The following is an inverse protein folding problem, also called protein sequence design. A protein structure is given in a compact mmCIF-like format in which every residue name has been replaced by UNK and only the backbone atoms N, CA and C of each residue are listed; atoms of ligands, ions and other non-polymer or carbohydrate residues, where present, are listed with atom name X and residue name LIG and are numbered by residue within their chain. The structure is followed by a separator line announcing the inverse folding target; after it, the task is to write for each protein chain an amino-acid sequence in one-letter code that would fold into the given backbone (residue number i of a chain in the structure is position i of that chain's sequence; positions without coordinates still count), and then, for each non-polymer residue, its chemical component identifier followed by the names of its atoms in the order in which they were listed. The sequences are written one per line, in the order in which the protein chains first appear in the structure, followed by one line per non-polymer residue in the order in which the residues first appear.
data_IF_130381346677
#
_entry.id   IF_130381346677
#
_cell.length_a   1.000
_cell.length_b   1.000
_cell.length_c   1.000
_cell.angle_alpha   90.00
_cell.angle_beta   90.00
_cell.angle_gamma   90.00
#
_symmetry.space_group_name_H-M   'P 1'
#
loop_
_entity.id
_entity.type
_entity.pdbx_description
1 polymer ?
#
# COMPACT_ATOMS: atom_id res chain seq x y z
N UNK A 1 11.07 -35.14 -13.49
CA UNK A 1 10.65 -34.56 -11.70
C UNK A 1 10.20 -33.39 -11.93
N UNK A 2 8.68 -33.01 -12.04
CA UNK A 2 7.80 -32.22 -12.10
C UNK A 2 8.40 -31.52 -10.73
N UNK A 3 8.90 -30.01 -10.59
CA UNK A 3 8.50 -29.34 -9.98
C UNK A 3 7.47 -29.16 -9.26
N UNK A 4 6.92 -29.77 -8.15
CA UNK A 4 5.34 -28.63 -7.76
C UNK A 4 5.69 -27.18 -7.31
N UNK A 5 5.26 -26.07 -8.12
CA UNK A 5 5.52 -24.96 -7.94
C UNK A 5 4.36 -24.60 -6.57
N UNK A 6 5.59 -24.26 -6.06
CA UNK A 6 4.71 -24.02 -4.63
C UNK A 6 4.25 -22.43 -4.98
N UNK A 7 2.63 -22.77 -5.01
CA UNK A 7 2.17 -21.33 -5.02
C UNK A 7 2.57 -20.39 -3.98
N UNK A 8 3.06 -18.87 -4.20
CA UNK A 8 3.34 -17.73 -3.59
C UNK A 8 1.98 -17.42 -3.04
N UNK A 9 2.00 -17.53 -1.46
CA UNK A 9 1.07 -17.24 -1.03
C UNK A 9 1.25 -15.45 -0.08
N UNK A 10 0.70 -14.69 -0.21
CA UNK A 10 0.62 -13.20 0.19
C UNK A 10 -0.54 -12.37 0.88
N UNK A 11 -0.25 -11.80 2.05
CA UNK A 11 -1.09 -11.15 2.80
C UNK A 11 -0.92 -9.72 2.41
N UNK A 12 -2.27 -8.90 2.31
CA UNK A 12 -2.23 -7.46 2.65
C UNK A 12 -3.11 -7.50 3.32
N UNK A 13 -2.79 -6.68 4.46
CA UNK A 13 -3.88 -6.03 5.01
C UNK A 13 -3.64 -4.83 5.03
N UNK A 14 -5.34 -4.00 5.00
CA UNK A 14 -5.06 -2.63 4.91
C UNK A 14 -5.56 -1.86 6.18
N UNK A 15 -5.57 -0.71 6.27
CA UNK A 15 -6.13 0.11 7.44
C UNK A 15 -7.50 0.11 7.24
N UNK A 16 -8.01 0.71 6.21
CA UNK A 16 -9.24 1.28 5.83
C UNK A 16 -9.70 0.33 4.24
N UNK A 17 -10.92 0.72 3.75
CA UNK A 17 -11.73 0.64 2.63
C UNK A 17 -11.13 1.41 1.14
N UNK A 18 -10.48 2.20 1.46
CA UNK A 18 -9.61 2.87 0.16
C UNK A 18 -8.56 2.10 -0.15
N UNK A 19 -7.86 2.08 0.83
CA UNK A 19 -6.62 0.51 0.81
C UNK A 19 -6.81 -0.19 0.14
N UNK A 20 -8.06 -0.89 0.64
CA UNK A 20 -8.33 -2.20 0.52
C UNK A 20 -9.14 -2.30 -0.94
N UNK A 21 -9.74 -1.38 -1.44
CA UNK A 21 -10.20 -1.01 -2.63
C UNK A 21 -9.03 -1.04 -4.11
N UNK A 22 -7.97 -0.55 -3.93
CA UNK A 22 -6.78 -0.33 -4.19
C UNK A 22 -6.28 -1.53 -4.72
N UNK A 23 -5.80 -2.20 -3.31
CA UNK A 23 -5.11 -3.16 -3.62
C UNK A 23 -5.50 -4.43 -4.28
N UNK A 24 -7.10 -4.29 -4.27
CA UNK A 24 -8.18 -5.25 -4.70
C UNK A 24 -7.86 -4.80 -6.61
N UNK A 25 -8.08 -3.71 -6.59
CA UNK A 25 -7.87 -3.65 -8.06
C UNK A 25 -6.78 -4.06 -8.62
N UNK A 26 -5.95 -3.43 -8.33
CA UNK A 26 -4.21 -4.23 -8.33
C UNK A 26 -4.24 -5.91 -9.13
N UNK A 27 -4.66 -6.33 -7.54
CA UNK A 27 -4.94 -7.79 -7.59
C UNK A 27 -5.92 -8.28 -9.07
N UNK A 28 -6.86 -7.41 -9.10
CA UNK A 28 -7.96 -7.75 -10.29
C UNK A 28 -6.39 -7.51 -11.49
N UNK A 29 -6.14 -6.71 -11.80
CA UNK A 29 -4.77 -6.69 -12.79
C UNK A 29 -4.16 -7.62 -13.49
N UNK A 30 -4.25 -8.56 -12.40
CA UNK A 30 -3.14 -9.98 -12.68
C UNK A 30 -3.71 -10.75 -13.97
N UNK A 31 -3.07 -11.59 -14.73
CA UNK A 31 -3.44 -12.53 -15.64
C UNK A 31 -4.08 -13.70 -14.75
N UNK A 32 -5.18 -14.01 -15.24
CA UNK A 32 -6.07 -15.43 -15.08
C UNK A 32 -5.16 -16.44 -14.65
N UNK A 33 -4.19 -16.58 -15.27
CA UNK A 33 -3.31 -17.89 -14.79
C UNK A 33 -2.64 -17.48 -13.75
N UNK A 34 -1.75 -15.76 -13.26
CA UNK A 34 -1.67 -15.56 -11.53
C UNK A 34 -2.62 -15.46 -10.78
N UNK A 35 -3.66 -15.20 -11.24
CA UNK A 35 -4.64 -15.09 -10.35
C UNK A 35 -5.49 -16.89 -10.15
N UNK A 36 -4.44 -17.59 -10.59
CA UNK A 36 -4.69 -19.06 -9.98
C UNK A 36 -3.46 -19.50 -9.19
N UNK A 37 -2.44 -19.09 -9.43
CA UNK A 37 -1.40 -19.30 -9.08
C UNK A 37 -0.67 -18.97 -8.05
N UNK A 38 -1.26 -17.87 -7.50
CA UNK A 38 -0.66 -17.46 -6.46
C UNK A 38 -1.68 -16.92 -5.61
N UNK A 39 -1.94 -17.17 -4.39
CA UNK A 39 -2.56 -16.91 -3.56
C UNK A 39 -2.48 -15.65 -2.50
N UNK A 40 -3.26 -14.39 -2.90
CA UNK A 40 -3.70 -13.61 -2.60
C UNK A 40 -4.58 -13.03 -1.83
N UNK A 41 -4.06 -12.91 -0.46
CA UNK A 41 -5.37 -12.48 0.93
C UNK A 41 -5.37 -11.13 1.26
N UNK A 42 -6.86 -10.18 0.88
CA UNK A 42 -6.48 -8.48 0.97
C UNK A 42 -7.73 -8.65 2.03
N UNK A 43 -7.37 -7.88 3.01
CA UNK A 43 -8.46 -7.68 3.97
C UNK A 43 -7.91 -6.18 4.61
N UNK A 44 -9.21 -5.64 5.30
CA UNK A 44 -8.95 -4.54 5.71
C UNK A 44 -9.50 -4.44 7.63
N UNK A 45 -9.52 -3.87 8.50
CA UNK A 45 -9.99 -3.74 9.76
C UNK A 45 -11.00 -2.75 9.95
N UNK A 46 -12.04 -2.73 11.09
CA UNK A 46 -12.44 -1.90 11.50
C UNK A 46 -11.72 -0.79 12.65
N UNK A 47 -10.85 -1.68 13.04
CA UNK A 47 -10.44 -0.49 14.08
C UNK A 47 -8.90 -0.11 13.24
N UNK A 48 -8.92 1.15 12.80
CA UNK A 48 -8.17 2.01 12.13
C UNK A 48 -6.91 2.72 12.48
N UNK A 49 -6.35 1.27 13.34
CA UNK A 49 -4.72 2.10 13.74
C UNK A 49 -3.85 1.28 13.09
N UNK A 50 -2.71 2.01 12.86
CA UNK A 50 -1.24 0.84 12.45
C UNK A 50 -0.62 -0.11 13.46
N UNK A 51 -1.13 -0.16 14.97
CA UNK A 51 -0.98 -0.70 16.09
C UNK A 51 -1.27 -2.38 15.76
N UNK A 52 -2.95 -1.88 15.25
CA UNK A 52 -3.85 -2.94 15.32
C UNK A 52 -3.75 -3.92 14.18
N UNK A 53 -3.16 -3.21 13.30
CA UNK A 53 -3.06 -3.46 11.87
C UNK A 53 -1.73 -4.76 11.83
N UNK A 54 -0.47 -4.17 12.71
CA UNK A 54 0.76 -5.06 12.85
C UNK A 54 0.36 -6.32 13.88
N UNK A 55 -0.48 -6.28 15.14
CA UNK A 55 -0.91 -7.37 15.58
C UNK A 55 -1.62 -8.18 15.19
N UNK A 56 -2.87 -7.78 14.09
CA UNK A 56 -3.59 -9.06 13.16
C UNK A 56 -2.73 -9.32 12.10
N UNK A 57 -1.36 -8.63 11.39
CA UNK A 57 -0.86 -9.44 10.66
C UNK A 57 0.04 -10.72 11.58
N UNK A 58 0.75 -10.19 12.83
CA UNK A 58 1.45 -11.35 13.56
C UNK A 58 0.40 -12.45 13.74
N UNK A 59 -0.92 -12.32 14.07
CA UNK A 59 -1.40 -12.79 14.51
C UNK A 59 -2.24 -13.71 13.22
N UNK A 60 -2.50 -13.14 12.28
CA UNK A 60 -2.55 -14.04 10.88
C UNK A 60 -1.28 -15.06 10.61
N UNK A 61 -0.26 -14.18 10.44
CA UNK A 61 1.25 -14.89 10.68
C UNK A 61 0.94 -16.43 11.36
N UNK A 62 1.40 -15.96 12.41
CA UNK A 62 1.04 -17.25 13.26
C UNK A 62 0.22 -18.33 13.19
N UNK A 63 -0.88 -18.02 12.70
CA UNK A 63 -1.88 -18.97 12.46
C UNK A 63 -1.35 -19.70 10.78
N UNK A 64 -1.39 -18.97 10.17
CA UNK A 64 -0.54 -19.53 8.89
C UNK A 64 0.35 -20.75 8.72
N UNK A 65 1.48 -20.44 10.30
CA UNK A 65 2.68 -21.08 10.19
C UNK A 65 2.35 -22.46 10.88
N UNK A 66 1.18 -22.43 11.97
CA UNK A 66 0.61 -23.17 12.89
C UNK A 66 0.06 -24.17 11.50
N UNK A 67 -0.58 -24.03 10.85
CA UNK A 67 -1.49 -24.65 9.70
C UNK A 67 -0.31 -25.18 8.69
N UNK A 68 0.77 -24.93 8.80
CA UNK A 68 1.87 -25.31 7.75
C UNK A 68 1.94 -24.45 6.22
N UNK A 69 1.01 -23.43 6.30
CA UNK A 69 0.77 -22.75 5.10
C UNK A 69 0.86 -21.36 5.47
N UNK A 70 2.43 -20.67 5.25
CA UNK A 70 3.08 -19.95 5.63
C UNK A 70 2.65 -18.73 4.75
N UNK A 71 2.41 -17.26 4.53
CA UNK A 71 3.00 -16.45 3.69
C UNK A 71 3.97 -16.37 3.26
N UNK A 72 4.58 -16.32 2.39
CA UNK A 72 6.14 -15.92 1.79
C UNK A 72 6.33 -14.32 1.72
N UNK A 73 5.32 -13.33 1.79
CA UNK A 73 5.23 -11.87 1.96
C UNK A 73 3.93 -11.47 2.13
N UNK A 74 4.00 -10.33 3.11
CA UNK A 74 3.27 -9.37 4.03
C UNK A 74 3.06 -8.20 3.86
N UNK A 75 2.11 -7.84 3.30
CA UNK A 75 2.41 -6.39 3.47
C UNK A 75 1.13 -5.74 4.44
N UNK A 76 1.84 -4.39 5.34
CA UNK A 76 0.83 -3.31 5.43
C UNK A 76 0.76 -2.47 4.59
N UNK A 77 -0.51 -2.05 4.56
CA UNK A 77 -1.19 -0.92 3.35
C UNK A 77 -1.74 0.39 4.90
N UNK A 78 -1.30 1.50 5.32
CA UNK A 78 -2.14 2.43 5.91
C UNK A 78 -1.38 3.82 5.65
N UNK A 79 -2.32 4.81 6.17
CA UNK A 79 -1.73 5.93 6.12
C UNK A 79 -1.23 6.72 7.65
N UNK A 80 -0.97 8.39 7.50
CA UNK A 80 -0.47 8.51 8.70
C UNK A 80 -1.88 9.25 9.46
N UNK A 81 -2.73 8.85 9.30
CA UNK A 81 -4.26 10.10 9.47
C UNK A 81 -3.97 10.88 11.04
N UNK A 82 -2.83 10.70 11.39
CA UNK A 82 -1.87 11.47 12.76
C UNK A 82 -1.55 10.74 13.66
N UNK A 83 -1.99 9.32 13.70
CA UNK A 83 -1.91 8.57 14.53
C UNK A 83 -1.24 9.16 15.78
N UNK A 84 -1.03 9.01 17.15
CA UNK A 84 -0.08 9.59 18.04
C UNK A 84 1.08 8.57 17.85
N UNK A 85 0.66 7.20 18.12
CA UNK A 85 2.05 5.76 17.84
C UNK A 85 2.43 5.54 16.85
N UNK A 86 2.56 6.33 15.93
CA UNK A 86 2.78 5.89 14.50
C UNK A 86 4.31 5.48 14.27
N UNK A 87 5.10 6.48 15.33
CA UNK A 87 6.46 5.99 15.41
C UNK A 87 6.88 4.61 16.53
N UNK A 88 5.99 4.67 17.35
CA UNK A 88 6.11 3.33 17.99
C UNK A 88 5.78 1.93 16.63
N UNK A 89 4.35 2.36 16.02
CA UNK A 89 4.02 1.31 14.98
C UNK A 89 5.46 0.98 13.85
N UNK A 90 5.85 1.66 13.45
CA UNK A 90 7.03 1.70 12.58
C UNK A 90 8.33 0.96 13.13
N UNK A 91 8.44 1.32 14.55
CA UNK A 91 9.30 0.01 15.64
C UNK A 91 9.20 -1.15 15.52
N UNK A 92 7.58 -1.35 15.58
CA UNK A 92 7.41 -2.71 15.72
C UNK A 92 7.15 -3.30 14.18
N UNK A 93 7.14 -2.61 13.24
CA UNK A 93 7.43 -2.94 11.92
C UNK A 93 8.67 -3.03 11.66
N UNK A 94 9.47 -2.91 11.79
CA UNK A 94 11.51 -2.94 11.53
C UNK A 94 11.55 -4.36 12.30
N UNK A 95 11.15 -4.87 13.08
CA UNK A 95 10.99 -5.76 14.20
C UNK A 95 10.68 -7.07 13.11
N UNK A 96 9.88 -7.00 12.11
CA UNK A 96 9.64 -7.87 11.10
C UNK A 96 10.11 -7.94 9.67
N UNK A 97 9.94 -9.13 8.60
CA UNK A 97 9.97 -8.78 7.26
C UNK A 97 8.49 -8.05 6.78
N UNK A 98 8.00 -7.78 7.48
CA UNK A 98 6.70 -7.18 6.76
C UNK A 98 6.92 -5.72 6.03
N UNK A 99 6.60 -5.52 4.76
CA UNK A 99 6.61 -4.56 3.55
C UNK A 99 5.50 -3.64 3.92
N UNK A 100 5.99 -2.24 3.63
CA UNK A 100 4.76 -1.58 4.19
C UNK A 100 4.26 -0.81 2.37
N UNK A 101 3.05 -0.35 2.30
CA UNK A 101 2.15 0.79 1.27
C UNK A 101 1.42 1.70 2.23
N UNK A 102 2.17 2.72 2.42
CA UNK A 102 2.51 3.49 3.67
C UNK A 102 2.66 5.06 2.36
N UNK A 103 1.55 5.76 2.76
CA UNK A 103 1.39 7.44 2.59
C UNK A 103 1.13 8.29 3.67
N UNK A 104 2.17 9.03 3.76
CA UNK A 104 1.98 10.87 5.02
C UNK A 104 1.25 11.77 3.74
N UNK A 105 0.06 12.48 3.91
CA UNK A 105 -1.00 12.17 5.30
C UNK A 105 -2.31 10.72 4.96
N UNK A 106 -2.44 11.07 3.80
CA UNK A 106 -3.54 10.27 3.43
C UNK A 106 -2.94 9.49 1.84
N UNK A 107 -4.16 8.12 1.35
CA UNK A 107 -4.25 8.03 0.14
C UNK A 107 -4.15 8.95 -1.09
N UNK A 108 -4.96 9.63 -0.51
CA UNK A 108 -5.22 10.81 -2.08
C UNK A 108 -4.14 11.37 -2.33
N UNK A 109 -2.90 11.67 -1.37
CA UNK A 109 -1.81 12.44 -1.91
C UNK A 109 -1.02 11.51 -3.01
N UNK A 110 -0.97 10.27 -2.70
CA UNK A 110 -0.68 8.89 -4.14
C UNK A 110 -1.74 9.42 -5.05
N UNK A 111 -2.80 9.40 -4.67
CA UNK A 111 -3.56 10.37 -6.14
C UNK A 111 -3.19 11.35 -6.74
N UNK A 112 -2.91 12.33 -6.13
CA UNK A 112 -2.10 13.70 -6.61
C UNK A 112 -1.15 13.40 -7.65
N UNK A 113 -0.33 12.43 -7.07
CA UNK A 113 0.71 12.36 -8.08
C UNK A 113 0.70 12.17 -9.66
N UNK A 114 -0.37 10.83 -9.85
CA UNK A 114 -0.58 10.28 -11.35
C UNK A 114 -0.98 12.08 -11.96
N UNK A 115 -1.20 13.28 -11.26
CA UNK A 115 -1.59 14.88 -11.93
C UNK A 115 -0.29 15.36 -11.88
N UNK A 116 0.22 15.34 -11.13
CA UNK A 116 1.11 16.63 -10.65
C UNK A 116 2.38 16.37 -9.76
N UNK A 117 3.78 17.19 -10.02
CA UNK A 117 4.82 16.59 -8.96
C UNK A 117 4.18 17.99 -7.66
N UNK A 118 3.26 16.97 -6.67
CA UNK A 118 3.21 17.74 -5.64
C UNK A 118 3.97 17.13 -3.97
N UNK A 119 4.89 18.44 -3.83
CA UNK A 119 6.16 17.95 -2.49
C UNK A 119 4.88 19.00 -1.43
N UNK A 120 3.53 19.18 -1.47
CA UNK A 120 2.97 19.96 -0.42
C UNK A 120 3.05 19.18 1.07
N UNK A 121 3.13 19.57 2.00
CA UNK A 121 2.98 19.03 3.30
C UNK A 121 1.43 19.38 3.73
N UNK A 122 0.72 18.69 3.52
CA UNK A 122 -0.77 18.38 3.69
C UNK A 122 -0.82 18.39 5.12
N UNK A 123 -1.81 19.04 5.76
CA UNK A 123 -2.19 19.08 7.11
C UNK A 123 -2.81 18.21 8.04
N UNK A 124 -3.75 17.53 7.24
CA UNK A 124 -4.51 16.19 7.11
C UNK A 124 -5.48 15.67 5.65
N UNK A 125 -5.86 14.66 5.75
CA UNK A 125 -6.68 14.03 5.14
C UNK A 125 -7.57 15.17 4.09
N UNK A 126 -8.36 16.08 4.95
CA UNK A 126 -9.60 16.62 4.28
C UNK A 126 -9.01 17.91 3.04
N UNK A 127 -7.84 18.24 3.56
CA UNK A 127 -7.28 19.25 2.75
C UNK A 127 -6.51 18.70 1.50
N UNK A 128 -5.53 17.58 1.50
CA UNK A 128 -5.84 16.48 0.43
C UNK A 128 -6.55 16.36 -0.58
N UNK A 129 -7.89 15.66 0.03
CA UNK A 129 -8.64 15.46 -0.72
C UNK A 129 -9.38 16.40 -1.03
N UNK A 130 -9.54 17.56 -1.03
CA UNK A 130 -9.81 18.93 -1.51
C UNK A 130 -9.45 19.35 -2.69
N UNK A 131 -7.97 18.95 -2.24
CA UNK A 131 -7.02 19.54 -3.65
C UNK A 131 -7.22 18.67 -4.39
N UNK A 132 -7.35 17.33 -4.31
CA UNK A 132 -7.32 16.57 -5.38
C UNK A 132 -8.87 16.73 -6.36
N UNK A 133 -9.53 17.26 -5.47
CA UNK A 133 -11.03 17.11 -6.11
C UNK A 133 -10.99 18.60 -6.56
N UNK A 134 -10.29 19.09 -7.13
CA UNK A 134 -9.80 20.25 -7.82
C UNK A 134 -9.22 19.88 -9.19
N UNK A 135 -8.23 18.86 -8.77
CA UNK A 135 -7.38 18.21 -10.17
C UNK A 135 -8.27 17.02 -10.84
N UNK A 136 -9.13 15.84 -10.37
CA UNK A 136 -9.89 15.09 -10.27
C UNK A 136 -11.57 15.24 -9.92
N UNK A 137 -11.72 15.96 -10.41
CA UNK A 137 -13.61 16.65 -10.10
C UNK A 137 -14.14 15.54 -9.49
N UNK A 138 -14.25 14.13 -9.82
CA UNK A 138 -15.21 13.41 -10.19
C UNK A 138 -14.59 12.31 -9.31
N UNK A 139 -13.65 12.66 -8.67
CA UNK A 139 -13.04 11.31 -7.39
C UNK A 139 -14.13 11.60 -6.07
N UNK A 140 -14.47 10.06 -5.72
CA UNK A 140 -14.98 9.51 -4.70
C UNK A 140 -14.48 8.33 -3.95
N UNK A 141 -13.91 8.22 -3.03
CA UNK A 141 -13.57 7.96 -1.96
C UNK A 141 -13.61 6.35 -2.00
N UNK A 142 -15.05 5.75 -2.11
CA UNK A 142 -15.00 4.48 -2.34
C UNK A 142 -16.22 4.31 -3.36
N UNK A 143 -16.47 5.14 -4.45
CA UNK A 143 -17.41 4.74 -5.34
C UNK A 143 -16.43 4.43 -6.89
N UNK A 144 -15.46 4.75 -6.82
CA UNK A 144 -14.60 5.04 -7.78
C UNK A 144 -13.34 4.04 -7.63
N UNK A 145 -13.12 3.23 -8.31
CA UNK A 145 -11.55 2.63 -8.73
C UNK A 145 -10.54 3.45 -9.16
N UNK A 146 -10.14 3.80 -8.12
CA UNK A 146 -9.27 5.20 -8.34
C UNK A 146 -7.89 4.16 -9.24
N UNK A 147 -7.51 3.11 -8.71
CA UNK A 147 -6.29 2.38 -9.56
C UNK A 147 -6.94 2.39 -11.65
N UNK A 148 -7.93 1.84 -11.64
CA UNK A 148 -8.37 1.53 -13.06
C UNK A 148 -8.13 2.96 -13.94
N UNK A 149 -8.54 4.56 -12.82
CA UNK A 149 -8.51 5.63 -13.98
C UNK A 149 -7.62 6.28 -13.54
N UNK A 150 -6.73 5.89 -12.88
CA UNK A 150 -5.28 6.66 -12.87
C UNK A 150 -4.01 5.69 -14.12
N UNK A 151 -4.88 4.54 -13.97
CA UNK A 151 -3.22 3.42 -14.36
C UNK A 151 -2.31 4.00 -15.41
N UNK A 152 -3.18 4.76 -16.26
CA UNK A 152 -2.35 5.10 -17.57
C UNK A 152 -1.70 6.35 -17.08
N UNK A 153 -1.18 6.80 -15.68
CA UNK A 153 -0.15 8.05 -15.25
C UNK A 153 0.58 7.29 -14.05
N UNK A 154 0.35 5.97 -14.45
CA UNK A 154 1.06 5.22 -12.55
C UNK A 154 2.71 5.39 -12.90
N UNK A 155 3.04 5.43 -14.14
CA UNK A 155 4.78 5.54 -14.17
C UNK A 155 5.41 7.31 -13.88
N UNK A 156 4.45 7.97 -14.12
CA UNK A 156 4.37 9.11 -14.00
C UNK A 156 4.41 9.47 -12.09
N UNK A 157 3.29 9.29 -11.25
CA UNK A 157 3.13 8.83 -10.19
C UNK A 157 4.50 8.26 -9.27
N UNK A 158 4.85 6.75 -9.84
CA UNK A 158 5.86 6.32 -9.08
C UNK A 158 7.21 7.39 -8.89
N UNK A 159 7.81 8.22 -10.38
CA UNK A 159 8.79 8.82 -10.64
C UNK A 159 8.58 9.87 -9.60
N UNK A 160 7.51 10.71 -9.65
CA UNK A 160 7.33 11.76 -8.89
C UNK A 160 7.55 10.95 -7.18
N UNK A 161 6.99 10.12 -6.79
CA UNK A 161 7.30 9.53 -5.15
C UNK A 161 8.42 9.93 -5.17
N UNK A 162 9.40 8.80 -6.00
CA UNK A 162 10.47 8.45 -5.97
C UNK A 162 11.88 9.57 -5.20
N UNK A 163 11.11 10.88 -6.63
CA UNK A 163 11.90 12.09 -6.19
C UNK A 163 11.81 12.75 -5.25
N UNK A 164 10.33 12.91 -4.47
CA UNK A 164 9.97 13.59 -3.44
C UNK A 164 10.52 12.80 -1.98
N UNK A 165 10.61 11.46 -2.22
CA UNK A 165 10.93 10.80 -1.19
C UNK A 165 12.76 10.91 -0.95
N UNK A 166 13.42 11.03 -1.82
CA UNK A 166 14.81 11.11 -2.23
C UNK A 166 15.46 12.13 -1.74
N UNK A 167 14.34 13.62 -2.44
CA UNK A 167 14.58 14.88 -1.52
C UNK A 167 14.60 15.03 0.00
N UNK A 168 13.92 14.09 0.90
CA UNK A 168 13.58 14.22 2.26
C UNK A 168 14.95 14.08 2.73
N UNK A 169 15.02 14.37 4.03
CA UNK A 169 16.32 14.36 4.97
C UNK A 169 16.46 12.98 5.68
N UNK A 170 17.08 12.11 5.04
CA UNK A 170 16.94 10.79 5.99
C UNK A 170 17.44 10.25 7.01
N UNK A 171 17.72 11.86 8.07
CA UNK A 171 18.07 11.32 9.14
C UNK A 171 16.27 12.09 9.71
N UNK A 172 15.62 12.07 9.36
CA UNK A 172 14.33 12.41 9.89
C UNK A 172 13.30 10.78 9.86
N UNK A 173 12.86 10.37 10.68
CA UNK A 173 12.07 9.07 11.08
C UNK A 173 11.41 9.29 9.87
N UNK A 174 10.71 8.69 9.31
CA UNK A 174 9.60 8.25 8.14
C UNK A 174 8.34 8.57 8.73
N UNK A 175 8.01 8.21 10.10
CA UNK A 175 6.73 8.78 10.53
C UNK A 175 6.94 10.19 10.74
N UNK A 176 7.86 10.98 10.67
CA UNK A 176 7.85 12.52 10.51
C UNK A 176 7.77 13.06 9.32
N UNK A 177 8.36 12.24 8.19
CA UNK A 177 8.47 12.66 6.75
C UNK A 177 6.73 12.99 6.28
N UNK A 178 6.81 13.93 5.89
CA UNK A 178 5.47 14.32 5.25
C UNK A 178 6.16 15.63 3.76
N UNK A 179 5.60 15.24 2.59
CA UNK A 179 5.20 14.02 2.36
C UNK A 179 6.16 12.71 1.91
N UNK A 180 5.87 11.54 1.97
CA UNK A 180 6.65 10.62 2.17
C UNK A 180 5.59 9.06 1.38
N UNK A 181 6.32 8.28 0.50
CA UNK A 181 5.48 7.53 -0.08
C UNK A 181 5.91 6.30 0.08
N UNK A 182 5.48 4.70 -0.22
CA UNK A 182 6.08 3.87 -0.63
C UNK A 182 4.79 2.94 -0.61
N UNK A 183 3.35 3.51 -1.59
CA UNK A 183 2.71 2.90 -1.90
C UNK A 183 3.14 2.42 -3.63
N UNK A 184 4.38 3.31 -4.04
CA UNK A 184 4.61 2.75 -5.24
C UNK A 184 5.31 1.51 -5.03
N UNK A 185 5.86 0.88 -3.84
CA UNK A 185 6.35 -0.09 -3.88
C UNK A 185 6.06 -1.27 -4.09
N UNK A 186 4.68 -1.12 -3.18
CA UNK A 186 3.77 -2.35 -3.53
C UNK A 186 2.77 -2.66 -4.92
N UNK A 187 2.83 -1.44 -5.88
CA UNK A 187 2.64 -1.23 -6.98
C UNK A 187 3.76 -1.91 -7.89
N UNK A 188 4.90 -1.64 -7.66
CA UNK A 188 6.11 -2.64 -8.34
C UNK A 188 6.37 -3.76 -8.02
N UNK A 189 6.11 -4.16 -6.85
CA UNK A 189 5.39 -5.71 -6.61
C UNK A 189 4.58 -6.61 -6.83
N UNK A 190 2.98 -6.19 -7.66
CA UNK A 190 2.25 -6.46 -8.48
C UNK A 190 2.96 -6.51 -10.10
N UNK A 191 3.61 -5.45 -10.39
CA UNK A 191 4.38 -5.65 -11.63
C UNK A 191 5.47 -6.43 -12.07
N UNK A 192 6.05 -7.02 -10.78
CA UNK A 192 7.02 -7.89 -10.82
C UNK A 192 6.54 -9.06 -10.98
N UNK A 193 5.15 -9.40 -10.02
CA UNK A 193 4.11 -10.46 -10.25
C UNK A 193 3.98 -10.87 -11.41
N UNK A 194 3.98 -10.28 -12.42
CA UNK A 194 3.20 -10.09 -13.86
C UNK A 194 4.57 -10.85 -14.57
N UNK A 195 5.55 -10.25 -14.37
CA UNK A 195 7.02 -10.42 -14.92
C UNK A 195 8.06 -11.58 -14.48
N UNK A 196 7.61 -12.12 -13.37
CA UNK A 196 8.08 -13.15 -12.93
C UNK A 196 7.69 -14.72 -13.93
N UNK A 197 7.46 -14.31 -14.77
CA UNK A 197 6.46 -15.77 -15.41
C UNK A 197 6.37 -15.58 -16.71
N UNK A 198 7.66 -14.85 -17.41
CA UNK A 198 7.48 -14.81 -19.08
C UNK A 198 8.96 -15.32 -18.89
#
# INVERSE_FOLDING_TARGET
MMRLKLNKRILILCEGATEYLYARALQMELPRHLQRSVSIEIFYQTQNDPKSLIQEAKRRTRAAIMERNAYDTVWLFFDNDRWPQLSEAFDLINRTDYKIAYTSICLEHWFILHFENCGRAFRNGDEATSYLNKLWPAYHKTKINAYKELKGRLADAIGRANTLNRNQDQGIPIAQRNPYFTVQDLVQFFNILKEDEI
#
